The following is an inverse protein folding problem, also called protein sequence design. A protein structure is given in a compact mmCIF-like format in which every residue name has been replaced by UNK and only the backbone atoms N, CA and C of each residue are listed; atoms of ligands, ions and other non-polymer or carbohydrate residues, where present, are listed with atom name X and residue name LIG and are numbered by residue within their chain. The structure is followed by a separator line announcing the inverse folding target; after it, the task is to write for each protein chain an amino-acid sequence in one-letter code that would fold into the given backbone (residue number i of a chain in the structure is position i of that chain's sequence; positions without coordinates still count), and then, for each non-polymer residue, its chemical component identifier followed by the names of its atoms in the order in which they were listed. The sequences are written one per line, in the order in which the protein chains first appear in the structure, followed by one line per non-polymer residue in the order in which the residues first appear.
data_IF_965271039517
#
_entry.id   IF_965271039517
#
_cell.length_a   1.000
_cell.length_b   1.000
_cell.length_c   1.000
_cell.angle_alpha   90.00
_cell.angle_beta   90.00
_cell.angle_gamma   90.00
#
_symmetry.space_group_name_H-M   'P 1'
#
loop_
_entity.id
_entity.type
_entity.pdbx_description
1 polymer ?
#
# COMPACT_ATOMS: atom_id res chain seq x y z
N UNK A 1 -21.38 -69.69 -9.03
CA UNK A 1 -20.22 -68.64 -8.22
C UNK A 1 -20.18 -67.26 -8.48
N UNK A 2 -20.91 -66.18 -8.36
CA UNK A 2 -21.03 -64.76 -9.00
C UNK A 2 -20.19 -63.57 -8.47
N UNK A 3 -18.92 -63.39 -9.71
CA UNK A 3 -18.10 -62.60 -8.58
C UNK A 3 -18.55 -61.05 -9.26
N UNK A 4 -18.86 -60.21 -8.28
CA UNK A 4 -19.75 -58.63 -8.97
C UNK A 4 -18.33 -57.83 -9.47
N UNK A 5 -18.66 -57.28 -10.33
CA UNK A 5 -17.28 -56.09 -10.53
C UNK A 5 -17.53 -55.32 -9.77
N UNK A 6 -16.68 -54.36 -9.29
CA UNK A 6 -16.71 -53.27 -8.72
C UNK A 6 -16.06 -51.96 -9.29
N UNK A 7 -16.98 -51.07 -10.27
CA UNK A 7 -17.12 -49.89 -10.60
C UNK A 7 -16.97 -48.90 -9.41
N UNK A 8 -16.03 -48.50 -9.52
CA UNK A 8 -15.08 -47.44 -7.99
C UNK A 8 -15.50 -46.02 -9.32
N UNK A 9 -16.34 -45.36 -8.96
CA UNK A 9 -16.74 -43.77 -9.09
C UNK A 9 -15.72 -43.06 -8.99
N UNK A 10 -15.00 -41.96 -9.52
CA UNK A 10 -13.99 -41.43 -9.05
C UNK A 10 -14.88 -39.85 -9.41
N UNK A 11 -15.27 -39.24 -8.21
CA UNK A 11 -16.09 -38.07 -8.02
C UNK A 11 -14.55 -37.00 -8.48
N UNK A 12 -14.61 -35.90 -9.60
CA UNK A 12 -14.01 -34.90 -9.77
C UNK A 12 -14.79 -33.77 -9.23
N UNK A 13 -14.49 -33.76 -8.32
CA UNK A 13 -14.45 -32.47 -7.35
C UNK A 13 -14.17 -31.13 -8.47
N UNK A 14 -14.93 -30.64 -8.82
CA UNK A 14 -14.89 -29.27 -9.34
C UNK A 14 -14.07 -28.26 -8.20
N UNK A 15 -12.52 -28.31 -8.24
CA UNK A 15 -12.18 -27.10 -7.46
C UNK A 15 -12.33 -25.60 -7.97
N UNK A 16 -13.86 -25.09 -7.42
CA UNK A 16 -13.83 -23.51 -7.32
C UNK A 16 -12.88 -22.69 -7.05
N UNK A 17 -11.86 -22.10 -7.67
CA UNK A 17 -11.06 -21.26 -8.00
C UNK A 17 -11.65 -19.97 -7.26
N UNK A 18 -11.71 -19.56 -6.31
CA UNK A 18 -12.38 -17.94 -5.85
C UNK A 18 -11.10 -16.94 -5.87
N UNK A 19 -11.53 -16.55 -7.20
CA UNK A 19 -10.59 -15.11 -7.30
C UNK A 19 -11.40 -14.08 -6.40
N UNK A 20 -10.60 -14.07 -5.20
CA UNK A 20 -10.79 -13.57 -4.34
C UNK A 20 -10.52 -11.54 -4.51
N UNK A 21 -10.34 -11.47 -5.79
CA UNK A 21 -9.92 -10.02 -6.25
C UNK A 21 -10.56 -9.22 -7.04
N UNK A 22 -11.49 -10.09 -7.75
CA UNK A 22 -12.31 -9.46 -8.47
C UNK A 22 -13.59 -8.97 -8.18
N UNK A 23 -14.22 -9.37 -7.00
CA UNK A 23 -15.37 -9.57 -6.52
C UNK A 23 -15.54 -8.43 -5.27
N UNK A 24 -14.18 -8.10 -5.04
CA UNK A 24 -14.13 -6.89 -4.25
C UNK A 24 -14.38 -5.55 -4.91
N UNK A 25 -14.05 -5.56 -6.23
CA UNK A 25 -14.40 -3.90 -7.07
C UNK A 25 -15.97 -3.74 -7.23
N UNK A 26 -16.73 -4.84 -7.29
CA UNK A 26 -18.31 -4.69 -7.78
C UNK A 26 -19.04 -4.11 -6.26
N UNK A 27 -18.34 -3.95 -5.13
CA UNK A 27 -19.47 -4.06 -4.14
C UNK A 27 -19.46 -2.24 -3.70
N UNK A 28 -18.53 -1.72 -4.94
CA UNK A 28 -18.60 0.23 -4.40
C UNK A 28 -19.68 0.73 -5.17
N UNK A 29 -20.53 1.26 -4.18
CA UNK A 29 -21.61 2.59 -4.87
C UNK A 29 -21.60 3.25 -5.67
N UNK A 30 -22.08 3.54 -6.83
CA UNK A 30 -21.54 4.75 -7.45
C UNK A 30 -22.19 6.05 -7.07
N UNK A 31 -22.75 6.15 -5.76
CA UNK A 31 -22.54 6.93 -4.88
C UNK A 31 -21.19 7.22 -4.19
N UNK A 32 -20.32 6.40 -3.55
CA UNK A 32 -19.22 6.41 -2.76
C UNK A 32 -18.40 6.68 -3.95
N UNK A 33 -18.26 6.15 -5.33
CA UNK A 33 -17.31 6.83 -6.16
C UNK A 33 -17.46 8.24 -6.85
N UNK A 34 -18.81 8.58 -6.87
CA UNK A 34 -19.10 10.04 -7.39
C UNK A 34 -18.40 11.10 -5.74
N UNK A 35 -18.86 11.19 -4.66
CA UNK A 35 -18.64 11.64 -3.31
C UNK A 35 -17.18 11.46 -3.63
N UNK A 36 -16.04 10.31 -3.65
CA UNK A 36 -14.98 10.11 -3.66
C UNK A 36 -14.23 11.35 -4.70
N UNK A 37 -14.59 10.99 -5.78
CA UNK A 37 -14.60 11.76 -6.99
C UNK A 37 -14.25 13.30 -6.72
N UNK A 38 -15.66 13.98 -5.90
CA UNK A 38 -16.20 15.22 -5.73
C UNK A 38 -15.28 15.62 -4.74
N UNK A 39 -14.72 14.76 -3.52
CA UNK A 39 -13.83 15.28 -2.72
C UNK A 39 -12.50 15.68 -3.14
N UNK A 40 -11.86 14.42 -3.96
CA UNK A 40 -10.35 15.03 -4.34
C UNK A 40 -10.39 16.28 -5.63
N UNK A 41 -12.00 16.15 -6.37
CA UNK A 41 -11.72 17.25 -7.31
C UNK A 41 -11.37 18.88 -6.10
N UNK A 42 -12.36 18.96 -4.86
CA UNK A 42 -12.07 20.04 -4.38
C UNK A 42 -10.67 19.98 -3.46
N UNK A 43 -10.39 19.31 -3.02
CA UNK A 43 -8.90 19.06 -2.50
C UNK A 43 -7.94 19.65 -3.84
N UNK A 44 -7.62 19.17 -5.17
CA UNK A 44 -6.67 19.61 -6.14
C UNK A 44 -7.03 21.10 -6.20
N UNK A 45 -8.15 21.77 -6.21
CA UNK A 45 -9.02 23.26 -6.35
C UNK A 45 -8.65 23.99 -4.85
N UNK A 46 -8.40 23.45 -3.64
CA UNK A 46 -8.21 24.24 -2.45
C UNK A 46 -7.04 24.03 -1.86
N UNK A 47 -6.61 23.28 -2.25
CA UNK A 47 -5.17 22.18 -1.90
C UNK A 47 -4.54 21.32 -2.85
N UNK A 48 -3.67 22.64 -3.45
CA UNK A 48 -2.78 21.95 -4.99
C UNK A 48 -1.69 21.76 -5.10
N UNK A 49 -1.15 21.43 -3.57
CA UNK A 49 0.08 21.23 -3.64
C UNK A 49 0.02 19.43 -2.68
N UNK A 50 -0.97 19.40 -1.97
CA UNK A 50 -1.57 17.98 -1.40
C UNK A 50 -1.46 16.85 -1.82
N UNK A 51 -0.90 16.02 -1.44
CA UNK A 51 -1.04 14.71 -2.35
C UNK A 51 -2.37 14.28 -2.07
N UNK A 52 -2.98 13.44 -3.08
CA UNK A 52 -4.48 12.95 -3.18
C UNK A 52 -4.35 11.69 -2.08
N UNK A 53 -5.66 11.74 -1.62
CA UNK A 53 -5.51 10.38 -0.57
C UNK A 53 -5.33 9.15 -1.25
N UNK A 54 -4.91 8.06 -1.39
CA UNK A 54 -5.20 6.84 -1.86
C UNK A 54 -6.24 6.05 -1.94
N UNK A 55 -6.71 6.00 -0.58
CA UNK A 55 -8.09 5.40 -0.51
C UNK A 55 -9.15 6.28 -1.22
N UNK A 56 -9.26 7.64 -1.16
CA UNK A 56 -10.04 8.13 -2.03
C UNK A 56 -9.99 8.07 -3.77
N UNK A 57 -8.63 7.73 -3.95
CA UNK A 57 -8.55 7.83 -5.31
C UNK A 57 -8.60 6.44 -5.49
N UNK A 58 -8.30 5.17 -5.43
CA UNK A 58 -9.16 3.59 -4.85
C UNK A 58 -10.40 3.52 -5.56
N UNK A 59 -11.26 4.67 -5.14
CA UNK A 59 -12.71 4.96 -4.92
C UNK A 59 -13.11 5.34 -6.24
N UNK A 60 -12.59 6.33 -7.04
CA UNK A 60 -12.78 7.53 -7.64
C UNK A 60 -12.36 7.01 -8.98
N UNK A 61 -11.29 6.61 -8.91
CA UNK A 61 -10.50 6.09 -10.43
C UNK A 61 -10.66 5.03 -11.18
N UNK A 62 -11.75 4.23 -10.44
CA UNK A 62 -12.11 2.92 -11.43
C UNK A 62 -13.22 3.13 -12.95
N UNK A 63 -13.29 4.22 -13.03
CA UNK A 63 -14.00 4.79 -14.24
C UNK A 63 -12.98 5.62 -14.77
N UNK A 64 -12.78 4.95 -15.82
CA UNK A 64 -11.27 6.18 -16.84
C UNK A 64 -11.90 7.72 -16.89
N UNK A 65 -13.28 8.11 -17.22
CA UNK A 65 -13.90 9.18 -17.39
C UNK A 65 -13.52 10.12 -16.07
N UNK A 66 -13.34 9.39 -15.04
CA UNK A 66 -13.37 10.31 -13.93
C UNK A 66 -11.74 9.99 -13.64
N UNK A 67 -10.87 9.06 -13.95
CA UNK A 67 -9.66 9.04 -14.04
C UNK A 67 -8.96 10.76 -14.73
N UNK A 68 -9.36 10.72 -15.69
CA UNK A 68 -9.29 11.56 -16.73
C UNK A 68 -9.98 13.17 -15.91
N UNK A 69 -10.86 13.23 -15.42
CA UNK A 69 -11.42 14.69 -14.38
C UNK A 69 -10.51 14.76 -13.97
N UNK A 70 -9.66 14.01 -12.96
CA UNK A 70 -8.87 13.99 -12.13
C UNK A 70 -7.48 14.47 -12.76
N UNK A 71 -6.89 13.89 -13.92
CA UNK A 71 -6.07 14.51 -14.26
C UNK A 71 -6.04 16.06 -15.31
N UNK A 72 -7.19 16.14 -15.56
CA UNK A 72 -7.40 17.56 -15.86
C UNK A 72 -7.55 18.75 -15.19
N UNK A 73 -8.02 18.53 -13.60
CA UNK A 73 -8.10 18.76 -12.82
C UNK A 73 -6.81 19.24 -12.18
N UNK A 74 -6.22 18.33 -11.80
CA UNK A 74 -4.60 18.39 -11.71
C UNK A 74 -3.13 19.60 -12.81
N UNK A 75 -3.88 19.50 -13.78
CA UNK A 75 -3.13 19.85 -14.81
C UNK A 75 -3.86 21.33 -14.73
N UNK A 76 -5.09 21.89 -14.39
CA UNK A 76 -5.33 23.08 -13.62
C UNK A 76 -4.92 23.82 -12.20
N UNK A 77 -4.00 22.85 -11.58
CA UNK A 77 -3.99 23.12 -10.35
C UNK A 77 -2.92 23.95 -9.95
N UNK A 78 -2.10 24.29 -10.58
CA UNK A 78 -0.45 25.49 -10.59
C UNK A 78 -0.04 24.68 -9.76
N UNK A 79 0.02 23.15 -10.19
CA UNK A 79 1.36 22.51 -9.90
C UNK A 79 2.62 22.40 -10.90
N UNK A 80 3.58 22.08 -10.30
CA UNK A 80 4.63 22.11 -11.45
C UNK A 80 4.70 20.89 -12.38
N UNK A 81 5.21 21.14 -13.57
CA UNK A 81 5.16 20.14 -14.43
C UNK A 81 5.16 18.61 -13.99
N UNK A 82 6.37 18.49 -13.12
CA UNK A 82 6.48 17.30 -12.38
C UNK A 82 5.38 16.77 -11.07
N UNK A 83 5.30 18.07 -10.35
CA UNK A 83 4.16 17.49 -9.72
C UNK A 83 2.52 17.37 -10.20
N UNK A 84 2.16 17.50 -11.59
CA UNK A 84 1.18 17.18 -12.56
C UNK A 84 1.50 15.93 -12.53
N UNK A 85 2.92 15.29 -13.27
CA UNK A 85 2.98 13.93 -13.63
C UNK A 85 3.03 13.05 -12.76
N UNK A 86 3.85 13.13 -11.52
CA UNK A 86 3.63 12.18 -10.70
C UNK A 86 2.19 12.30 -9.50
N UNK A 87 1.40 13.13 -10.16
CA UNK A 87 0.19 13.05 -8.93
C UNK A 87 -0.58 12.15 -10.19
N UNK A 88 -0.56 12.39 -11.62
CA UNK A 88 -1.21 11.45 -12.92
C UNK A 88 -1.16 10.31 -12.97
N UNK A 89 0.40 9.58 -12.31
CA UNK A 89 0.88 8.51 -12.67
C UNK A 89 0.14 7.24 -11.00
N UNK A 90 -0.17 8.29 -10.28
CA UNK A 90 -0.55 7.84 -9.06
C UNK A 90 -2.51 7.60 -9.19
N UNK A 91 -3.09 8.54 -9.79
CA UNK A 91 -4.49 7.95 -10.55
C UNK A 91 -4.58 7.35 -11.52
N UNK A 92 -3.50 6.86 -12.40
CA UNK A 92 -3.81 5.77 -13.13
C UNK A 92 -3.26 4.19 -12.48
N UNK A 93 -2.55 4.55 -11.43
CA UNK A 93 -2.14 3.11 -10.14
C UNK A 93 -3.15 3.20 -9.45
N UNK A 94 -4.23 3.92 -8.97
CA UNK A 94 -5.14 3.76 -8.48
C UNK A 94 -6.11 3.36 -9.99
N UNK A 95 -6.31 3.21 -11.12
CA UNK A 95 -7.09 3.05 -11.89
C UNK A 95 -6.91 1.53 -12.43
N UNK A 96 -5.58 0.82 -11.61
CA UNK A 96 -5.25 -0.45 -12.41
C UNK A 96 -4.19 -0.76 -13.37
N UNK A 97 -3.44 0.76 -13.53
CA UNK A 97 -2.19 0.91 -14.16
C UNK A 97 -1.24 1.64 -13.41
N UNK A 98 0.07 0.67 -12.68
CA UNK A 98 0.89 1.25 -12.16
C UNK A 98 2.15 1.05 -12.65
N UNK A 99 1.98 0.14 -13.78
CA UNK A 99 3.63 0.50 -14.59
C UNK A 99 4.73 1.63 -14.55
N UNK A 100 3.41 2.48 -14.89
CA UNK A 100 4.03 4.18 -15.50
C UNK A 100 4.48 4.56 -13.79
N UNK A 101 3.84 4.34 -13.08
CA UNK A 101 4.69 4.89 -11.61
C UNK A 101 5.69 4.35 -11.29
N UNK A 102 5.61 2.87 -11.00
CA UNK A 102 6.53 2.31 -10.34
C UNK A 102 8.38 2.44 -11.70
N UNK A 103 7.78 2.41 -12.89
CA UNK A 103 8.87 2.94 -13.51
C UNK A 103 9.31 4.56 -12.83
N UNK A 104 8.76 5.47 -12.71
CA UNK A 104 8.92 6.67 -12.42
C UNK A 104 9.62 6.63 -11.16
N UNK A 105 9.38 5.94 -9.93
CA UNK A 105 10.54 5.88 -9.16
C UNK A 105 11.94 5.00 -9.15
N UNK A 106 11.42 3.76 -10.25
CA UNK A 106 12.85 3.10 -10.19
C UNK A 106 13.95 3.45 -10.95
N UNK A 107 13.29 4.65 -12.36
CA UNK A 107 13.98 5.54 -12.85
C UNK A 107 14.68 6.76 -12.09
N UNK A 108 13.85 6.62 -11.60
CA UNK A 108 14.61 8.22 -10.57
C UNK A 108 15.88 7.70 -9.91
N UNK A 109 15.83 6.09 -8.86
CA UNK A 109 16.59 5.76 -8.11
C UNK A 109 17.79 5.34 -9.43
N UNK A 110 17.67 4.84 -10.22
CA UNK A 110 18.67 4.15 -11.62
C UNK A 110 19.20 5.29 -11.89
N UNK A 111 18.54 6.77 -12.26
CA UNK A 111 18.94 8.07 -13.06
C UNK A 111 20.25 8.75 -11.81
N UNK A 112 20.17 8.52 -10.34
CA UNK A 112 20.77 9.55 -9.55
C UNK A 112 21.19 8.50 -8.24
N UNK A 113 21.99 7.82 -8.49
CA UNK A 113 22.62 6.55 -7.55
C UNK A 113 23.07 7.19 -6.33
N UNK A 114 24.05 8.24 -6.81
CA UNK A 114 24.41 8.78 -5.75
C UNK A 114 23.21 9.54 -4.41
N UNK A 115 22.35 9.87 -5.22
CA UNK A 115 20.92 9.78 -4.19
C UNK A 115 20.09 9.15 -3.15
N UNK A 116 20.48 8.68 -1.78
CA UNK A 116 20.18 7.32 -1.30
C UNK A 116 18.70 7.40 -0.75
N UNK A 117 18.13 8.35 -0.82
CA UNK A 117 16.71 8.94 -0.57
C UNK A 117 15.47 8.03 -2.15
N UNK A 118 16.19 8.11 -2.83
CA UNK A 118 15.80 7.71 -4.34
C UNK A 118 14.99 6.13 -4.15
N UNK A 119 15.93 5.30 -3.55
CA UNK A 119 15.82 3.70 -3.27
C UNK A 119 14.66 3.48 -2.57
N UNK A 120 14.79 4.46 -1.57
CA UNK A 120 13.72 4.44 -0.10
C UNK A 120 12.54 4.90 -1.29
N UNK A 121 12.19 5.94 -2.29
CA UNK A 121 10.85 6.26 -2.34
C UNK A 121 10.37 5.23 -3.38
N UNK A 122 11.14 3.91 -4.10
CA UNK A 122 10.65 3.22 -4.98
C UNK A 122 10.23 2.43 -3.71
N UNK A 123 10.93 1.91 -2.60
CA UNK A 123 10.19 0.86 -1.57
C UNK A 123 9.10 1.50 -1.24
N UNK A 124 9.08 2.78 -0.45
CA UNK A 124 7.88 3.57 -0.22
C UNK A 124 6.65 3.35 -1.49
N UNK A 125 7.09 3.78 -2.58
CA UNK A 125 5.73 3.52 -3.52
C UNK A 125 4.85 2.57 -3.86
N UNK A 126 5.54 1.08 -3.13
CA UNK A 126 5.13 -0.34 -3.50
C UNK A 126 4.61 -0.52 -2.27
N UNK A 127 4.94 -0.23 -1.67
CA UNK A 127 4.72 -0.94 0.17
C UNK A 127 3.53 -0.05 0.64
N UNK A 128 3.84 1.39 0.43
CA UNK A 128 2.01 1.76 1.32
C UNK A 128 1.47 1.83 0.20
N UNK A 129 1.21 1.40 -0.59
CA UNK A 129 -0.37 1.26 -2.16
C UNK A 129 -0.33 -0.07 -2.56
N UNK A 130 0.26 -1.10 -1.79
CA UNK A 130 0.56 -2.41 -2.25
C UNK A 130 0.39 -2.63 -3.39
N UNK A 131 1.71 -2.10 -4.41
CA UNK A 131 2.17 -2.35 -5.58
C UNK A 131 3.04 -3.23 -5.79
N UNK A 132 3.52 -4.26 -6.71
CA UNK A 132 4.58 -5.08 -7.52
C UNK A 132 4.90 -5.85 -5.72
N UNK A 133 4.05 -6.34 -5.39
CA UNK A 133 4.86 -7.50 -4.05
C UNK A 133 5.08 -8.52 -4.50
N UNK A 134 5.07 -8.52 -5.50
CA UNK A 134 6.62 -9.74 -6.01
C UNK A 134 7.62 -9.44 -6.01
N UNK A 135 8.13 -7.88 -6.40
CA UNK A 135 9.82 -7.48 -6.10
C UNK A 135 9.85 -6.12 -5.49
N UNK A 136 9.02 -6.01 -4.56
CA UNK A 136 8.77 -5.40 -3.33
C UNK A 136 9.61 -5.22 -2.29
N UNK A 137 10.02 -6.49 -2.12
CA UNK A 137 11.11 -7.10 -1.01
C UNK A 137 12.81 -6.82 -1.24
N UNK A 138 12.95 -7.34 -2.95
CA UNK A 138 14.02 -6.83 -3.96
C UNK A 138 14.35 -5.42 -3.40
N UNK A 139 13.09 -4.55 -3.89
CA UNK A 139 14.01 -3.20 -3.71
C UNK A 139 13.88 -2.28 -2.64
N UNK A 140 13.29 -2.83 -1.67
CA UNK A 140 13.16 -1.98 0.39
C UNK A 140 14.70 -2.89 0.31
N UNK A 141 15.28 -4.26 -0.21
CA UNK A 141 16.63 -4.61 0.52
C UNK A 141 17.45 -3.74 -0.45
N UNK A 142 17.06 -3.34 -1.23
CA UNK A 142 18.22 -2.43 -2.12
C UNK A 142 18.66 -1.40 -1.42
N UNK A 143 17.32 -0.39 -1.38
CA UNK A 143 17.03 0.72 0.08
C UNK A 143 18.14 0.58 1.21
N UNK A 144 17.88 -0.39 1.83
CA UNK A 144 18.11 -0.28 3.41
C UNK A 144 19.82 -0.15 2.89
N UNK A 145 20.20 -0.95 2.07
CA UNK A 145 21.65 -0.80 1.46
C UNK A 145 22.36 0.19 1.41
N UNK A 146 21.72 0.76 0.28
CA UNK A 146 21.82 2.33 0.05
C UNK A 146 22.28 3.20 1.25
N UNK A 147 20.84 3.52 2.09
CA UNK A 147 20.86 3.86 3.17
C UNK A 147 19.97 3.12 4.54
N UNK A 148 20.68 2.89 5.64
CA UNK A 148 20.08 1.58 6.85
C UNK A 148 19.23 3.33 7.75
N UNK A 149 18.26 3.65 6.84
CA UNK A 149 17.27 4.89 7.72
C UNK A 149 16.07 3.82 8.05
N UNK A 150 15.54 4.33 9.16
CA UNK A 150 14.38 3.83 10.53
C UNK A 150 12.98 3.65 9.32
N UNK A 151 12.51 4.91 8.84
CA UNK A 151 11.51 4.66 8.24
C UNK A 151 11.71 3.71 6.46
N UNK A 152 12.92 3.65 5.92
CA UNK A 152 13.07 2.11 5.28
C UNK A 152 12.44 1.06 5.96
N UNK A 153 12.83 0.58 6.88
CA UNK A 153 12.75 -0.27 7.77
C UNK A 153 11.31 -0.49 8.03
N UNK A 154 10.25 0.62 7.99
CA UNK A 154 9.05 0.98 8.32
C UNK A 154 7.71 0.58 7.07
N UNK A 155 8.61 0.78 5.95
CA UNK A 155 8.42 0.86 4.20
C UNK A 155 8.28 -1.14 4.19
N UNK A 156 9.35 -1.69 4.29
CA UNK A 156 9.83 -2.84 4.24
C UNK A 156 8.60 -3.71 5.55
N UNK A 157 8.68 -3.76 6.71
CA UNK A 157 8.08 -4.25 7.74
C UNK A 157 6.18 -4.19 7.08
N UNK A 158 6.30 -2.80 6.43
CA UNK A 158 4.16 -2.91 5.58
C UNK A 158 4.67 -3.76 4.77
N UNK A 159 5.49 -3.99 3.68
CA UNK A 159 5.25 -4.84 2.62
C UNK A 159 5.10 -6.32 2.98
N UNK A 160 5.92 -6.68 4.12
CA UNK A 160 6.39 -7.64 4.94
C UNK A 160 4.75 -8.18 5.39
N UNK A 161 4.07 -7.25 6.81
CA UNK A 161 2.81 -7.84 6.37
C UNK A 161 2.12 -8.26 5.01
N UNK A 162 1.77 -7.42 4.20
CA UNK A 162 1.02 -7.63 3.02
C UNK A 162 1.27 -8.78 2.38
N UNK A 163 2.80 -9.39 2.94
CA UNK A 163 2.97 -10.90 2.19
C UNK A 163 3.14 -11.82 3.01
N UNK A 164 2.66 -11.66 4.53
CA UNK A 164 2.24 -12.57 5.68
C UNK A 164 3.68 -12.96 6.56
N UNK A 165 4.66 -12.14 5.84
CA UNK A 165 5.92 -12.46 6.36
C UNK A 165 5.93 -11.93 7.84
N UNK A 166 5.40 -12.01 9.02
CA UNK A 166 5.13 -11.73 9.99
C UNK A 166 5.81 -11.24 11.16
N UNK A 167 7.17 -12.32 11.16
CA UNK A 167 8.26 -12.46 11.67
C UNK A 167 9.50 -12.06 11.41
N UNK A 168 9.52 -10.80 10.26
CA UNK A 168 10.21 -10.17 9.57
C UNK A 168 10.26 -9.20 9.75
N UNK A 169 8.76 -8.72 9.46
CA UNK A 169 7.84 -7.52 9.95
C UNK A 169 7.89 -7.35 11.22
N UNK A 170 8.02 -7.66 12.69
CA UNK A 170 8.10 -7.37 13.51
C UNK A 170 9.68 -6.63 13.72
N UNK A 171 10.67 -7.56 13.41
CA UNK A 171 12.16 -7.54 13.43
C UNK A 171 12.25 -5.98 13.11
N UNK A 172 11.46 -5.41 11.85
CA UNK A 172 11.66 -4.73 10.93
C UNK A 172 11.24 -3.39 11.88
N UNK A 173 10.10 -3.67 12.08
CA UNK A 173 9.44 -2.65 13.25
C UNK A 173 9.85 -2.14 14.28
N UNK A 174 10.82 -3.42 14.93
CA UNK A 174 11.39 -3.14 16.27
C UNK A 174 13.01 -2.22 15.67
N UNK A 175 13.76 -2.58 14.51
CA UNK A 175 14.39 -1.90 14.15
C UNK A 175 14.90 -0.59 14.16
N UNK A 176 13.53 -0.28 13.56
CA UNK A 176 12.64 0.74 13.15
C UNK A 176 13.00 1.42 14.71
N UNK A 177 12.20 1.10 15.78
CA UNK A 177 11.43 1.65 17.04
C UNK A 177 12.68 1.71 17.82
N UNK A 178 13.47 1.18 17.59
CA UNK A 178 15.36 1.06 18.47
C UNK A 178 15.88 2.37 18.11
N UNK A 179 15.57 2.95 16.92
CA UNK A 179 16.28 4.38 16.83
C UNK A 179 15.81 5.65 17.69
N UNK A 180 16.53 6.06 18.75
CA UNK A 180 16.08 7.39 19.07
C UNK A 180 15.72 8.66 18.38
N UNK A 181 16.98 8.90 17.45
CA UNK A 181 16.03 10.08 16.74
C UNK A 181 14.83 9.86 16.00
N UNK A 182 14.14 8.41 15.62
CA UNK A 182 13.32 7.84 14.68
C UNK A 182 11.68 8.60 15.65
N UNK A 183 11.72 8.47 17.20
CA UNK A 183 11.04 9.22 17.79
C UNK A 183 9.96 9.96 17.56
N UNK A 184 10.91 11.04 16.90
CA UNK A 184 9.92 12.19 16.23
C UNK A 184 9.65 12.61 15.07
N UNK A 185 10.05 11.28 14.32
CA UNK A 185 9.52 11.12 13.03
C UNK A 185 8.25 10.90 12.78
N UNK A 186 7.49 11.26 11.58
CA UNK A 186 6.14 11.41 11.40
C UNK A 186 5.80 10.10 11.60
N UNK A 187 6.52 8.80 10.79
CA UNK A 187 6.12 7.36 11.07
C UNK A 187 6.48 6.36 12.13
N UNK A 188 6.94 7.14 13.15
CA UNK A 188 6.97 6.31 14.57
C UNK A 188 5.75 5.91 14.77
N UNK A 189 4.70 6.30 15.05
CA UNK A 189 2.75 5.82 14.93
C UNK A 189 2.28 4.44 14.22
N UNK A 190 3.36 4.77 12.77
CA UNK A 190 3.05 3.51 11.84
C UNK A 190 4.06 3.17 12.32
N UNK A 191 5.10 2.68 12.84
CA UNK A 191 5.55 1.24 12.99
C UNK A 191 5.65 0.89 14.32
N UNK A 192 4.68 1.46 15.53
CA UNK A 192 4.08 1.43 16.30
C UNK A 192 2.55 0.36 16.04
N UNK A 193 2.12 1.05 15.12
CA UNK A 193 0.89 0.22 14.28
C UNK A 193 1.08 -1.13 13.81
N UNK A 194 2.31 -1.16 13.00
CA UNK A 194 2.71 -2.14 12.06
C UNK A 194 3.08 -3.21 13.22
N UNK A 195 4.09 -2.64 14.20
CA UNK A 195 4.15 -3.94 15.26
C UNK A 195 3.32 -4.58 16.03
N UNK A 196 2.20 -3.79 16.12
CA UNK A 196 1.33 -4.13 17.27
C UNK A 196 0.09 -5.15 16.28
N UNK A 197 0.15 -5.30 14.92
CA UNK A 197 -0.34 -5.90 14.10
C UNK A 197 0.52 -7.29 13.66
N UNK A 198 1.75 -7.33 13.65
CA UNK A 198 2.61 -8.15 13.33
C UNK A 198 2.85 -9.42 14.99
N UNK A 199 2.93 -8.43 15.76
CA UNK A 199 2.63 -8.88 17.22
C UNK A 199 1.32 -10.06 17.61
N UNK A 200 0.22 -9.47 16.95
CA UNK A 200 -1.17 -10.11 16.66
C UNK A 200 -1.13 -11.70 16.14
N UNK A 201 -0.58 -10.78 14.55
CA UNK A 201 -0.61 -12.22 13.84
C UNK A 201 0.49 -13.09 14.27
N UNK A 202 1.54 -13.25 14.74
CA UNK A 202 2.55 -14.40 15.80
C UNK A 202 1.75 -14.69 16.86
N UNK A 203 0.59 -14.48 17.57
CA UNK A 203 -0.16 -14.80 18.50
C UNK A 203 0.27 -14.33 19.83
N UNK A 204 0.87 -13.01 20.27
CA UNK A 204 1.72 -11.96 20.96
C UNK A 204 0.36 -11.22 21.04
N UNK A 205 -0.50 -11.57 22.29
CA UNK A 205 -1.47 -10.26 22.52
C UNK A 205 -1.11 -8.94 22.79
N UNK A 206 0.28 -8.75 23.64
CA UNK A 206 0.79 -7.53 23.44
C UNK A 206 0.55 -6.55 22.23
N UNK A 207 0.88 -6.84 21.03
CA UNK A 207 0.26 -5.84 20.28
C UNK A 207 -1.13 -5.23 20.16
N UNK A 208 -2.04 -5.54 21.25
CA UNK A 208 -3.18 -4.73 21.63
C UNK A 208 -2.58 -3.45 22.13
N UNK A 209 -1.80 -3.27 22.82
CA UNK A 209 -1.36 -2.35 23.96
C UNK A 209 -0.41 -1.23 22.90
N UNK A 210 0.43 -1.82 21.39
CA UNK A 210 0.50 -0.79 20.54
C UNK A 210 -0.33 -0.42 19.57
N UNK A 211 -1.36 -1.37 19.25
CA UNK A 211 -2.29 -0.62 18.44
C UNK A 211 -2.93 0.50 19.07
N UNK A 212 -3.20 0.20 20.64
CA UNK A 212 -4.21 1.32 20.91
C UNK A 212 -3.07 2.49 21.42
N UNK A 213 -1.65 2.28 21.47
CA UNK A 213 -1.13 3.34 21.29
C UNK A 213 -0.88 4.21 20.42
N UNK A 214 -1.38 3.51 19.43
CA UNK A 214 -0.91 4.49 18.13
C UNK A 214 -2.17 4.70 17.45
N UNK A 215 -3.36 4.00 17.82
CA UNK A 215 -4.39 4.83 16.90
C UNK A 215 -4.83 5.95 18.30
N UNK A 216 -4.08 6.49 19.74
CA UNK A 216 -4.74 7.28 20.57
C UNK A 216 -3.76 8.55 19.51
N UNK A 217 -2.83 8.14 19.06
CA UNK A 217 -1.83 9.08 18.85
C UNK A 217 -2.40 9.70 17.11
N UNK A 218 -2.50 8.97 16.38
CA UNK A 218 -3.16 8.68 14.58
C UNK A 218 -4.59 8.04 14.79
N UNK A 219 -5.65 8.63 14.90
CA UNK A 219 -6.91 7.78 14.53
C UNK A 219 -6.87 7.35 12.69
N UNK A 220 -6.33 7.72 12.01
CA UNK A 220 -6.34 7.61 11.07
C UNK A 220 -4.64 6.38 10.11
N UNK A 221 -4.34 5.44 11.38
CA UNK A 221 -3.47 4.87 11.08
C UNK A 221 -3.56 3.63 10.89
N UNK A 222 -5.01 2.97 11.61
CA UNK A 222 -5.84 1.85 10.79
C UNK A 222 -6.02 1.61 9.32
N UNK A 223 -7.06 3.06 9.20
CA UNK A 223 -7.47 2.95 7.98
C UNK A 223 -6.27 3.31 6.51
N UNK A 224 -5.04 3.69 6.92
CA UNK A 224 -4.09 3.81 6.61
C UNK A 224 -3.50 2.32 5.78
N UNK A 225 -3.07 1.50 6.49
CA UNK A 225 -3.11 0.45 6.99
C UNK A 225 -3.81 -0.55 6.12
N UNK A 226 -5.07 -0.41 6.75
CA UNK A 226 -6.31 -1.57 5.54
C UNK A 226 -6.63 -0.99 4.08
N UNK A 227 -5.99 0.35 3.78
CA UNK A 227 -5.87 0.66 2.35
C UNK A 227 -4.68 -0.63 1.63
N UNK A 228 -4.00 -0.91 2.18
CA UNK A 228 -2.74 -2.37 1.73
C UNK A 228 -3.44 -3.72 2.64
N UNK A 229 -4.49 -3.56 2.50
CA UNK A 229 -5.10 -5.25 3.52
C UNK A 229 -4.77 -5.29 4.54
N UNK A 230 -4.03 -4.58 5.29
CA UNK A 230 -3.36 -4.81 6.72
C UNK A 230 -4.39 -4.43 7.32
N UNK A 231 -4.84 -5.61 8.36
CA UNK A 231 -5.64 -5.41 9.69
C UNK A 231 -4.90 -6.09 11.04
N UNK A 232 -5.57 -5.98 12.11
CA UNK A 232 -5.13 -6.48 13.14
C UNK A 232 -5.22 -7.92 12.77
#
# INVERSE_FOLDING_TARGET
MSVKQWVFAVAVMATTSISFGAEARDEVTAEARHDALKGLLKTIKRKPFYALDWHQLKLAALDDGAADQLKSALAQSGRSAEGIREQSLWVDAAAGHPQAVLAFYDGNAADAPQDKTLPNAACWARAMHGLDLENVMAICNAAILANRASYTFVWRGMAELQLGLFRQALDDFDEALGDVKFRTHPMFVDAVFGRGVARLRLGDAAGSADIEIANRANRNVAAKFADVGIAP
#
